data_IF_193005734551
#
_entry.id   IF_193005734551
#
_cell.length_a   1.000
_cell.length_b   1.000
_cell.length_c   1.000
_cell.angle_alpha   90.00
_cell.angle_beta   90.00
_cell.angle_gamma   90.00
#
_symmetry.space_group_name_H-M   'P 1'
#
loop_
_entity.id
_entity.type
_entity.pdbx_description
1 polymer ?
#
# COMPACT_ATOMS: atom_id res chain seq x y z
N UNK A 1 -19.53 -43.05 48.51
CA UNK A 1 -19.54 -41.64 47.60
C UNK A 1 -18.26 -41.41 47.35
N UNK A 2 -18.01 -41.74 45.79
CA UNK A 2 -16.57 -41.34 44.98
C UNK A 2 -16.10 -40.03 44.70
N UNK A 3 -15.15 -39.54 45.06
CA UNK A 3 -14.48 -38.35 44.60
C UNK A 3 -13.73 -38.21 43.40
N UNK A 4 -14.72 -37.87 42.36
CA UNK A 4 -14.00 -37.42 41.20
C UNK A 4 -13.22 -36.16 40.74
N UNK A 5 -11.68 -36.48 41.15
CA UNK A 5 -10.84 -35.64 40.80
C UNK A 5 -10.53 -35.17 39.28
N UNK A 6 -11.09 -33.85 39.38
CA UNK A 6 -11.14 -32.90 37.61
C UNK A 6 -10.37 -31.82 37.61
N UNK A 7 -8.65 -32.18 38.32
CA UNK A 7 -7.91 -30.71 38.82
C UNK A 7 -6.51 -31.33 37.70
N UNK A 8 -6.59 -31.91 36.37
CA UNK A 8 -5.19 -31.75 36.09
C UNK A 8 -5.12 -31.23 34.20
N UNK A 9 -6.41 -31.42 33.60
CA UNK A 9 -6.46 -31.28 32.29
C UNK A 9 -6.16 -29.62 31.90
N UNK A 10 -6.92 -29.11 32.87
CA UNK A 10 -6.91 -27.17 32.48
C UNK A 10 -5.64 -26.44 32.61
N UNK A 11 -4.74 -27.02 33.83
CA UNK A 11 -3.66 -26.47 33.77
C UNK A 11 -3.11 -25.94 32.61
N UNK A 12 -2.29 -27.80 32.05
CA UNK A 12 -1.98 -27.54 30.22
C UNK A 12 -2.40 -27.00 29.53
N UNK A 13 -3.75 -26.74 29.69
CA UNK A 13 -3.87 -26.11 28.33
C UNK A 13 -4.24 -24.65 28.76
N UNK A 14 -4.58 -23.90 29.35
CA UNK A 14 -4.12 -22.57 30.22
C UNK A 14 -2.47 -22.78 30.01
N UNK A 15 -0.86 -23.20 30.24
CA UNK A 15 -0.15 -22.33 29.82
C UNK A 15 0.17 -22.81 28.81
N UNK A 16 -0.44 -23.99 27.69
CA UNK A 16 -0.19 -23.76 26.25
C UNK A 16 -0.53 -22.30 25.28
N UNK A 17 -1.70 -22.34 26.00
CA UNK A 17 -2.34 -21.00 25.70
C UNK A 17 -1.68 -19.53 26.00
N UNK A 18 -1.17 -19.52 26.91
CA UNK A 18 0.03 -18.40 27.62
C UNK A 18 1.17 -18.49 26.66
N UNK A 19 1.65 -19.88 26.58
CA UNK A 19 2.88 -20.01 25.87
C UNK A 19 2.85 -19.46 24.28
N UNK A 20 1.49 -19.70 23.70
CA UNK A 20 1.33 -19.24 22.62
C UNK A 20 1.14 -17.72 21.98
N UNK A 21 0.63 -17.34 23.26
CA UNK A 21 0.46 -16.05 23.55
C UNK A 21 1.34 -15.08 23.99
N UNK A 22 2.31 -15.75 24.56
CA UNK A 22 3.80 -15.06 24.82
C UNK A 22 5.08 -15.62 23.74
N UNK A 23 4.40 -16.35 23.22
CA UNK A 23 5.26 -16.52 21.24
C UNK A 23 4.79 -15.08 20.68
N UNK A 24 3.54 -14.63 20.84
CA UNK A 24 3.33 -12.99 19.72
C UNK A 24 3.88 -12.01 20.48
N UNK A 25 4.97 -11.94 21.69
CA UNK A 25 5.87 -11.25 22.12
C UNK A 25 6.99 -10.59 21.09
N UNK A 26 6.47 -9.79 20.63
CA UNK A 26 7.40 -8.48 19.37
C UNK A 26 8.83 -8.95 18.62
N UNK A 27 8.41 -9.42 17.78
CA UNK A 27 8.81 -9.22 16.55
C UNK A 27 8.90 -7.79 15.58
N UNK A 28 9.76 -7.39 15.62
CA UNK A 28 9.93 -5.99 14.58
C UNK A 28 8.92 -5.54 13.88
N UNK A 29 8.58 -4.56 14.08
CA UNK A 29 7.03 -4.25 13.33
C UNK A 29 7.88 -3.45 11.81
N UNK A 30 7.29 -3.83 10.75
CA UNK A 30 7.91 -3.87 8.92
C UNK A 30 6.77 -3.52 8.27
N UNK A 31 7.12 -2.44 7.00
CA UNK A 31 5.85 -2.28 6.06
C UNK A 31 5.97 -2.90 4.94
N UNK A 32 5.72 -2.58 3.65
CA UNK A 32 6.05 -3.09 2.49
C UNK A 32 5.67 -2.01 1.44
N UNK A 33 6.65 -1.89 0.63
CA UNK A 33 6.69 -1.21 -0.70
C UNK A 33 5.85 -1.75 -1.55
N UNK A 34 4.69 -0.75 -2.04
CA UNK A 34 3.42 -1.20 -2.69
C UNK A 34 4.19 -1.83 -4.74
N UNK A 35 3.69 -3.40 -4.55
CA UNK A 35 4.03 -3.04 -6.06
C UNK A 35 3.38 -2.94 -7.01
N UNK A 36 4.28 -3.00 -8.28
CA UNK A 36 3.42 -1.80 -9.52
C UNK A 36 2.40 -2.86 -10.15
N UNK A 37 1.73 -2.45 -10.76
CA UNK A 37 0.91 -1.29 -11.20
C UNK A 37 0.74 -0.25 -10.37
N UNK A 38 -0.02 -1.31 -9.07
CA UNK A 38 -0.74 -0.21 -7.80
C UNK A 38 -0.55 1.11 -7.56
N UNK A 39 0.42 1.43 -7.74
CA UNK A 39 0.57 2.85 -7.75
C UNK A 39 -0.17 3.74 -8.71
N UNK A 40 -0.42 3.59 -9.77
CA UNK A 40 -1.22 4.17 -10.89
C UNK A 40 -2.77 3.69 -10.96
N UNK A 41 -3.07 2.85 -9.90
CA UNK A 41 -4.51 2.66 -9.03
C UNK A 41 -4.81 3.32 -8.27
N UNK A 42 -3.80 4.40 -7.60
CA UNK A 42 -4.36 4.94 -6.22
C UNK A 42 -3.83 4.32 -5.25
N UNK A 43 -2.75 3.20 -4.99
CA UNK A 43 -2.93 2.80 -3.80
C UNK A 43 -1.29 3.47 -3.45
N UNK A 44 -1.09 3.69 -1.86
CA UNK A 44 -0.03 4.31 -1.68
C UNK A 44 1.54 3.51 -1.79
N UNK A 45 2.07 4.28 -2.43
CA UNK A 45 3.58 4.61 -2.82
C UNK A 45 4.54 4.98 -1.87
N UNK A 46 4.42 5.27 -0.58
CA UNK A 46 5.47 5.51 0.18
C UNK A 46 6.87 4.61 0.53
N UNK A 47 7.78 5.14 -0.12
CA UNK A 47 9.32 3.70 0.39
C UNK A 47 9.09 3.51 1.93
N UNK A 48 9.31 2.45 2.47
CA UNK A 48 9.79 1.83 3.70
C UNK A 48 10.61 2.15 4.98
N UNK A 49 10.20 2.96 5.50
CA UNK A 49 10.95 3.63 6.69
C UNK A 49 11.61 2.42 7.88
N UNK A 50 11.28 1.07 7.19
CA UNK A 50 12.15 0.54 8.28
C UNK A 50 12.72 -1.10 7.23
N UNK A 51 13.30 -1.77 8.26
CA UNK A 51 13.63 -3.28 6.72
C UNK A 51 12.71 -3.88 7.04
N UNK A 52 12.17 -4.56 5.98
CA UNK A 52 11.06 -5.40 4.98
C UNK A 52 11.47 -6.38 4.52
N UNK A 53 10.31 -7.28 4.72
CA UNK A 53 10.57 -8.77 3.81
C UNK A 53 9.17 -9.14 4.06
N UNK A 54 8.44 -9.15 3.10
CA UNK A 54 6.89 -9.22 3.08
C UNK A 54 5.86 -9.80 1.84
N UNK A 55 5.35 -10.30 1.84
CA UNK A 55 4.54 -11.55 1.00
C UNK A 55 3.02 -10.82 0.99
N UNK A 56 2.87 -10.98 -0.16
CA UNK A 56 1.13 -10.28 -0.32
C UNK A 56 0.29 -11.06 -1.56
N UNK A 57 -0.85 -10.29 -1.85
CA UNK A 57 -1.64 -10.30 -2.69
C UNK A 57 -2.11 -8.94 -2.97
N UNK A 58 -2.57 -8.47 -4.39
CA UNK A 58 -2.90 -7.28 -4.62
C UNK A 58 -3.57 -7.21 -6.11
N UNK A 59 -4.69 -6.65 -5.83
CA UNK A 59 -5.80 -6.97 -6.90
C UNK A 59 -6.18 -5.61 -7.31
N UNK A 60 -5.63 -5.28 -8.67
CA UNK A 60 -6.29 -3.98 -9.69
C UNK A 60 -7.01 -4.45 -10.61
N UNK A 61 -7.93 -3.23 -10.75
CA UNK A 61 -8.86 -3.98 -12.25
C UNK A 61 -8.86 -2.68 -12.93
N UNK A 62 -9.20 -3.12 -14.54
CA UNK A 62 -8.75 -2.11 -15.56
C UNK A 62 -10.17 -2.30 -16.60
N UNK A 63 -11.03 -0.83 -16.55
CA UNK A 63 -12.15 -1.31 -17.60
C UNK A 63 -12.23 -0.69 -18.32
N UNK A 64 -12.37 -1.29 -20.07
CA UNK A 64 -12.09 -0.60 -21.15
C UNK A 64 -13.26 0.30 -21.43
N UNK A 65 -14.36 0.76 -20.20
CA UNK A 65 -15.43 1.32 -20.98
C UNK A 65 -15.28 2.65 -20.24
N UNK A 66 -15.16 3.84 -21.09
CA UNK A 66 -16.01 4.92 -20.34
C UNK A 66 -17.17 5.50 -19.54
N UNK A 67 -17.73 6.53 -19.22
CA UNK A 67 -18.91 6.80 -18.46
C UNK A 67 -19.82 6.89 -19.23
N UNK A 68 -20.15 7.31 -20.30
CA UNK A 68 -21.21 6.68 -21.65
C UNK A 68 -20.58 5.33 -22.18
N UNK A 69 -20.07 4.61 -21.59
CA UNK A 69 -19.82 3.15 -22.23
C UNK A 69 -19.23 2.70 -23.74
N UNK A 70 -18.76 3.92 -23.88
CA UNK A 70 -17.71 3.71 -25.42
C UNK A 70 -16.36 3.55 -24.99
N UNK A 71 -15.56 2.76 -25.64
CA UNK A 71 -14.07 2.44 -25.23
C UNK A 71 -13.29 3.17 -25.14
N UNK A 72 -12.87 3.21 -24.04
CA UNK A 72 -11.81 4.51 -23.63
C UNK A 72 -10.70 4.61 -24.15
N UNK A 73 -9.86 3.51 -24.93
CA UNK A 73 -8.84 3.46 -25.96
C UNK A 73 -8.31 2.36 -27.04
N UNK A 74 -7.39 1.73 -27.48
CA UNK A 74 -7.22 0.70 -28.06
C UNK A 74 -7.48 -0.57 -27.43
N UNK A 75 -7.48 -0.73 -25.98
CA UNK A 75 -7.86 -1.47 -25.50
C UNK A 75 -8.86 -2.59 -25.36
N UNK A 76 -9.24 -3.23 -25.88
CA UNK A 76 -11.23 -3.92 -26.04
C UNK A 76 -11.15 -4.90 -25.18
N UNK A 77 -10.10 -4.74 -24.18
CA UNK A 77 -10.60 -6.13 -22.82
C UNK A 77 -10.45 -5.46 -21.46
N UNK A 78 -11.49 -5.97 -20.51
CA UNK A 78 -11.17 -5.80 -18.96
C UNK A 78 -10.54 -6.54 -18.72
N UNK A 79 -9.10 -6.02 -17.57
CA UNK A 79 -8.29 -7.16 -16.92
C UNK A 79 -8.54 -6.57 -15.17
N UNK A 80 -7.88 -7.71 -15.00
CA UNK A 80 -7.80 -7.64 -13.92
C UNK A 80 -6.09 -7.63 -13.35
N UNK A 81 -5.33 -6.83 -12.48
CA UNK A 81 -4.08 -7.82 -11.99
C UNK A 81 -3.99 -7.81 -10.78
N UNK A 82 -4.15 -9.16 -10.90
CA UNK A 82 -4.17 -9.98 -9.63
C UNK A 82 -3.11 -10.75 -9.14
N UNK A 83 -2.09 -10.34 -8.48
CA UNK A 83 -0.40 -10.44 -8.06
C UNK A 83 -0.61 -10.68 -7.02
N UNK A 84 0.00 -12.02 -6.81
CA UNK A 84 0.89 -12.38 -5.59
C UNK A 84 2.33 -11.85 -5.52
N UNK A 85 3.10 -11.15 -4.23
CA UNK A 85 4.07 -10.35 -4.54
C UNK A 85 5.10 -10.72 -3.05
N UNK A 86 6.22 -10.88 -3.64
CA UNK A 86 7.24 -10.59 -2.60
C UNK A 86 8.27 -9.26 -2.41
N UNK A 87 8.19 -8.80 -1.49
CA UNK A 87 8.80 -7.47 -1.87
C UNK A 87 10.03 -7.38 -0.46
N UNK A 88 11.04 -6.93 -0.23
CA UNK A 88 12.29 -7.21 0.50
C UNK A 88 12.82 -5.38 0.30
N UNK A 89 13.09 -4.70 1.39
CA UNK A 89 13.07 -3.51 1.70
C UNK A 89 14.90 -3.89 2.99
N UNK A 90 15.65 -3.05 2.49
CA UNK A 90 17.01 -2.94 3.45
C UNK A 90 17.25 -2.01 3.57
N UNK A 91 17.29 -1.39 4.55
CA UNK A 91 17.99 0.20 5.13
C UNK A 91 19.70 -0.67 5.41
N UNK A 92 20.79 0.46 4.67
CA UNK A 92 22.08 -0.18 4.78
C UNK A 92 22.84 0.32 5.92
N UNK A 93 23.39 -0.50 6.75
CA UNK A 93 24.04 0.10 7.89
C UNK A 93 25.84 0.40 7.63
N UNK A 94 26.56 0.30 6.70
CA UNK A 94 27.30 0.87 5.99
C UNK A 94 27.21 2.03 5.35
N UNK A 95 25.58 2.43 4.61
CA UNK A 95 25.76 3.50 3.96
C UNK A 95 24.33 4.59 4.69
N UNK A 96 24.68 5.19 5.91
CA UNK A 96 23.25 5.41 6.60
C UNK A 96 22.68 6.52 5.62
N UNK A 97 21.38 6.73 6.27
CA UNK A 97 20.57 7.35 5.40
C UNK A 97 19.72 6.54 3.70
N UNK A 98 20.54 5.08 3.35
CA UNK A 98 20.29 4.45 2.13
C UNK A 98 19.24 3.27 3.00
N UNK A 99 18.59 3.17 1.62
CA UNK A 99 17.49 1.89 1.98
C UNK A 99 17.65 1.54 -0.25
N UNK A 100 17.42 0.07 0.25
CA UNK A 100 16.83 -0.20 -0.82
C UNK A 100 15.63 -1.44 -1.29
N UNK A 101 14.82 -1.50 -2.05
CA UNK A 101 13.58 -2.03 -2.36
C UNK A 101 14.17 -3.05 -3.86
N UNK A 102 13.52 -4.12 -3.58
CA UNK A 102 13.51 -4.90 -4.49
C UNK A 102 12.03 -6.03 -4.38
N UNK A 103 10.67 -5.85 -5.64
CA UNK A 103 9.66 -6.20 -5.43
C UNK A 103 9.39 -7.05 -6.54
N UNK A 104 8.99 -8.29 -6.43
CA UNK A 104 8.65 -9.25 -7.54
C UNK A 104 7.32 -9.81 -7.81
N UNK A 105 6.29 -9.73 -8.81
CA UNK A 105 5.29 -10.64 -8.55
C UNK A 105 4.97 -11.54 -9.44
N UNK A 106 3.31 -11.86 -9.95
CA UNK A 106 3.01 -12.07 -10.97
C UNK A 106 1.09 -12.92 -10.84
N UNK A 107 0.86 -12.93 -11.79
CA UNK A 107 -0.81 -13.79 -11.09
C UNK A 107 -1.27 -13.30 -12.86
N UNK A 108 -2.45 -14.41 -12.50
CA UNK A 108 -3.34 -14.29 -13.75
C UNK A 108 -4.26 -12.36 -14.00
N UNK A 109 -4.55 -12.88 -15.09
CA UNK A 109 -5.19 -11.32 -15.52
C UNK A 109 -7.25 -11.34 -15.67
N UNK A 110 -7.69 -12.76 -14.93
CA UNK A 110 -8.88 -12.58 -14.84
C UNK A 110 -9.15 -11.48 -14.06
N UNK A 111 -10.88 -10.96 -13.82
CA UNK A 111 -11.35 -10.33 -13.20
C UNK A 111 -11.98 -10.15 -12.16
N UNK A 112 -11.66 -11.84 -11.56
CA UNK A 112 -11.99 -11.69 -10.21
C UNK A 112 -10.39 -11.48 -9.56
N UNK A 113 -10.84 -11.37 -8.28
CA UNK A 113 -11.79 -10.97 -7.14
C UNK A 113 -12.10 -9.60 -7.84
N UNK A 114 -11.72 -8.62 -8.07
CA UNK A 114 -11.86 -6.89 -7.87
C UNK A 114 -13.16 -7.12 -8.38
N UNK A 115 -13.56 -7.60 -9.89
CA UNK A 115 -14.98 -7.40 -10.49
C UNK A 115 -16.25 -7.58 -9.29
N UNK A 116 -16.12 -8.56 -8.68
CA UNK A 116 -16.95 -8.86 -7.61
C UNK A 116 -17.40 -7.84 -6.52
N UNK A 117 -15.76 -7.50 -6.11
CA UNK A 117 -15.51 -6.33 -5.04
C UNK A 117 -16.33 -5.10 -5.62
N UNK A 118 -16.22 -4.77 -6.77
CA UNK A 118 -16.66 -3.51 -7.42
C UNK A 118 -18.32 -3.48 -7.86
N UNK A 119 -18.35 -4.43 -8.76
CA UNK A 119 -19.53 -4.58 -8.85
C UNK A 119 -20.51 -4.83 -8.27
N UNK A 120 -20.60 -6.15 -7.14
CA UNK A 120 -21.83 -6.60 -6.34
C UNK A 120 -21.24 -6.21 -5.11
N UNK A 121 -20.53 -5.82 -3.96
CA UNK A 121 -20.42 -4.90 -2.44
C UNK A 121 -20.01 -3.54 -3.20
N UNK A 122 -19.53 -2.38 -3.67
CA UNK A 122 -19.06 -1.27 -3.99
C UNK A 122 -20.93 -0.95 -4.62
N UNK A 123 -21.07 -1.23 -5.60
CA UNK A 123 -21.99 -0.17 -6.73
C UNK A 123 -23.48 -1.39 -5.99
N UNK A 124 -23.96 -2.46 -6.35
CA UNK A 124 -24.77 -2.78 -5.92
C UNK A 124 -25.48 -2.81 -4.44
N UNK A 125 -24.37 -3.67 -3.42
CA UNK A 125 -24.77 -3.12 -1.91
C UNK A 125 -24.74 -2.48 -1.00
N UNK A 126 -23.44 -1.46 -1.66
CA UNK A 126 -23.50 -0.35 -0.70
C UNK A 126 -23.69 1.02 -1.55
N UNK A 127 -23.59 1.25 -2.42
CA UNK A 127 -23.94 2.52 -3.43
C UNK A 127 -25.25 2.78 -4.37
N UNK A 128 -25.85 1.26 -4.51
CA UNK A 128 -26.84 0.92 -5.11
C UNK A 128 -26.73 1.95 -6.46
N UNK A 129 -25.59 1.72 -7.62
CA UNK A 129 -25.30 2.50 -8.76
C UNK A 129 -24.84 1.42 -9.55
N UNK A 130 -25.49 1.50 -10.88
CA UNK A 130 -24.94 1.22 -12.24
C UNK A 130 -23.95 0.08 -12.30
N UNK A 131 -23.79 -1.33 -12.16
CA UNK A 131 -22.61 -2.19 -13.24
C UNK A 131 -22.00 -1.76 -14.16
N UNK A 132 -20.54 -1.50 -13.55
CA UNK A 132 -19.52 -1.30 -15.20
C UNK A 132 -19.43 -2.76 -15.91
N UNK A 133 -19.80 -2.75 -17.20
CA UNK A 133 -20.14 -3.71 -18.00
C UNK A 133 -18.72 -4.49 -18.63
N UNK A 134 -18.72 -5.79 -18.53
CA UNK A 134 -17.92 -6.14 -19.45
C UNK A 134 -17.89 -7.13 -20.79
N UNK A 135 -17.15 -6.33 -21.57
CA UNK A 135 -17.55 -7.76 -22.75
C UNK A 135 -16.39 -8.62 -23.16
N UNK A 136 -15.63 -8.58 -22.32
CA UNK A 136 -14.16 -9.74 -22.55
C UNK A 136 -13.46 -9.11 -21.66
N UNK A 137 -13.10 -10.16 -21.06
CA UNK A 137 -12.18 -10.39 -20.31
C UNK A 137 -10.56 -11.10 -20.36
N UNK A 138 -9.62 -10.36 -20.56
CA UNK A 138 -8.27 -10.88 -21.01
C UNK A 138 -7.86 -11.77 -19.94
N UNK A 139 -7.65 -12.97 -21.05
CA UNK A 139 -7.26 -14.19 -20.43
C UNK A 139 -5.78 -14.32 -20.75
N UNK A 140 -4.77 -14.23 -19.51
CA UNK A 140 -3.08 -13.44 -19.67
C UNK A 140 -2.53 -14.29 -18.28
N UNK A 141 -1.17 -14.39 -17.88
CA UNK A 141 -0.20 -14.10 -17.01
C UNK A 141 0.66 -13.41 -16.71
N UNK A 142 0.58 -12.16 -16.64
CA UNK A 142 1.25 -10.84 -16.28
C UNK A 142 2.25 -10.79 -14.82
N UNK A 143 3.62 -10.37 -14.91
CA UNK A 143 4.14 -10.31 -14.15
C UNK A 143 4.78 -8.42 -14.18
N UNK A 144 5.32 -8.39 -12.94
CA UNK A 144 6.22 -7.54 -12.59
C UNK A 144 7.36 -7.16 -11.28
N UNK A 145 8.51 -6.54 -11.42
CA UNK A 145 9.44 -6.43 -11.01
C UNK A 145 9.59 -5.09 -10.88
N UNK A 146 9.76 -4.21 -9.23
CA UNK A 146 10.30 -3.19 -9.32
C UNK A 146 11.69 -3.05 -7.85
N UNK A 147 12.16 -2.05 -8.58
CA UNK A 147 13.49 -1.69 -7.70
C UNK A 147 13.93 -0.73 -7.41
N UNK A 148 14.09 -0.17 -6.35
CA UNK A 148 14.22 1.28 -6.06
C UNK A 148 15.47 1.80 -4.73
N UNK A 149 16.05 2.59 -4.89
CA UNK A 149 16.77 3.12 -3.84
C UNK A 149 16.04 4.88 -3.65
N UNK A 150 15.98 4.72 -2.27
CA UNK A 150 16.06 5.94 -1.38
C UNK A 150 16.64 6.24 -0.56
N UNK A 151 17.00 7.57 -0.41
CA UNK A 151 18.17 8.44 0.68
C UNK A 151 16.89 8.80 1.42
N UNK A 152 17.06 8.85 2.61
CA UNK A 152 16.74 8.44 3.93
C UNK A 152 16.82 10.37 5.04
N UNK A 153 16.57 11.15 5.19
CA UNK A 153 16.85 12.61 5.86
C UNK A 153 16.13 12.49 7.12
N UNK A 154 16.18 11.95 8.41
CA UNK A 154 15.86 12.30 9.66
C UNK A 154 15.24 13.95 10.10
N UNK A 155 14.57 14.40 10.57
CA UNK A 155 14.30 15.85 11.03
C UNK A 155 13.64 16.14 12.17
N UNK A 156 14.04 16.35 13.28
CA UNK A 156 13.56 16.85 14.49
C UNK A 156 13.47 15.81 15.69
N UNK A 157 14.64 14.72 15.69
CA UNK A 157 14.67 13.43 16.54
C UNK A 157 13.73 12.40 16.26
N UNK A 158 13.17 12.61 14.93
CA UNK A 158 12.67 11.42 13.66
C UNK A 158 13.95 11.00 12.69
N UNK A 159 13.98 9.91 13.40
CA UNK A 159 14.95 9.40 11.69
C UNK A 159 14.18 9.18 10.66
N UNK A 160 14.47 9.03 9.44
CA UNK A 160 13.66 8.92 8.10
C UNK A 160 12.23 9.28 8.01
N UNK A 161 12.35 11.13 7.88
CA UNK A 161 10.73 11.40 7.69
C UNK A 161 11.17 12.25 6.08
N UNK A 162 12.45 12.66 5.50
CA UNK A 162 12.06 13.14 4.49
C UNK A 162 13.10 12.03 3.79
N UNK A 163 12.45 11.66 2.62
CA UNK A 163 13.24 10.62 1.11
C UNK A 163 13.31 11.45 0.19
N UNK A 164 14.28 11.27 -1.18
CA UNK A 164 14.43 11.58 -2.25
C UNK A 164 15.18 10.01 -2.76
N UNK A 165 14.32 9.06 -3.46
CA UNK A 165 14.97 8.17 -4.78
C UNK A 165 14.26 8.05 -5.73
N UNK A 166 14.71 6.97 -6.40
CA UNK A 166 14.50 6.40 -7.68
C UNK A 166 14.43 5.15 -7.86
N UNK A 167 14.03 4.82 -8.95
CA UNK A 167 13.77 3.09 -9.66
C UNK A 167 13.35 3.24 -10.71
N UNK A 168 12.94 1.39 -10.74
CA UNK A 168 12.69 1.48 -12.47
C UNK A 168 11.58 -0.06 -11.86
N UNK A 169 10.57 -0.09 -12.30
CA UNK A 169 9.28 -0.96 -12.43
C UNK A 169 8.97 -1.29 -13.84
N UNK A 170 9.32 -2.87 -13.83
CA UNK A 170 9.00 -3.14 -15.20
C UNK A 170 8.25 -4.64 -14.92
N UNK A 171 7.57 -4.67 -16.24
CA UNK A 171 6.28 -5.74 -16.22
C UNK A 171 5.58 -6.31 -17.67
N UNK A 172 4.93 -6.73 -17.66
CA UNK A 172 3.98 -6.66 -18.76
C UNK A 172 3.21 -6.09 -19.50
N UNK A 173 2.92 -4.74 -17.89
CA UNK A 173 2.09 -3.51 -18.79
C UNK A 173 2.96 -2.42 -19.24
N UNK A 174 4.03 -2.21 -18.78
CA UNK A 174 5.08 -1.27 -19.04
C UNK A 174 6.56 -1.10 -18.28
N UNK A 175 7.07 -0.85 -18.78
CA UNK A 175 8.44 -0.33 -17.80
C UNK A 175 8.56 0.93 -17.62
N UNK A 176 8.87 1.56 -16.70
CA UNK A 176 9.10 3.21 -16.39
C UNK A 176 10.19 2.96 -15.49
N UNK A 177 11.04 4.18 -15.74
CA UNK A 177 11.90 4.64 -15.10
C UNK A 177 11.02 5.92 -13.92
N UNK A 178 11.59 6.00 -12.77
CA UNK A 178 11.34 6.94 -11.89
C UNK A 178 11.78 7.67 -10.83
N UNK A 179 11.30 8.85 -10.69
CA UNK A 179 12.07 9.52 -9.21
C UNK A 179 11.26 9.98 -8.36
N UNK A 180 10.54 9.97 -7.36
CA UNK A 180 9.67 9.93 -5.87
C UNK A 180 10.84 11.24 -5.23
N UNK A 181 10.08 11.84 -4.22
CA UNK A 181 10.29 13.10 -2.92
C UNK A 181 9.71 13.14 -2.62
N UNK A 182 10.07 13.38 -0.59
CA UNK A 182 8.59 13.49 0.23
C UNK A 182 8.65 13.50 1.46
N UNK A 183 7.97 13.11 1.86
CA UNK A 183 7.83 13.39 3.59
C UNK A 183 6.68 11.85 3.94
N UNK A 184 7.67 11.16 4.91
CA UNK A 184 6.85 10.09 5.27
C UNK A 184 6.67 10.33 6.71
N UNK A 185 5.32 10.11 7.36
CA UNK A 185 4.29 9.97 8.88
C UNK A 185 5.25 10.92 9.39
N UNK A 186 5.46 11.98 9.19
CA UNK A 186 5.73 13.11 9.89
C UNK A 186 5.28 13.90 11.41
N UNK A 187 5.38 13.59 12.15
CA UNK A 187 4.68 13.96 13.81
C UNK A 187 3.72 15.17 13.68
N UNK A 188 2.67 15.34 13.04
CA UNK A 188 1.70 16.51 12.88
C UNK A 188 1.28 16.45 14.07
N UNK A 189 1.15 15.45 15.05
CA UNK A 189 -0.07 15.32 16.31
C UNK A 189 0.67 15.85 17.52
N UNK A 190 2.22 15.52 17.20
CA UNK A 190 2.71 16.42 18.29
C UNK A 190 3.26 18.17 18.02
N UNK A 191 3.53 18.48 16.88
CA UNK A 191 3.58 19.76 16.30
C UNK A 191 1.91 20.59 17.15
N UNK A 192 0.80 20.16 16.52
CA UNK A 192 -0.49 20.25 16.83
C UNK A 192 -0.60 20.67 18.51
N UNK A 193 -0.28 19.19 18.90
CA UNK A 193 0.06 19.51 20.36
C UNK A 193 0.80 20.00 21.30
N UNK A 194 1.40 21.18 20.70
CA UNK A 194 2.50 21.81 21.22
C UNK A 194 3.55 21.00 22.09
N UNK A 195 3.78 19.88 21.80
CA UNK A 195 4.88 18.81 22.58
C UNK A 195 6.09 18.61 21.94
N UNK A 196 7.07 19.36 20.62
CA UNK A 196 7.86 18.94 19.89
C UNK A 196 8.74 17.95 20.67
N UNK A 197 9.11 18.64 21.60
CA UNK A 197 10.58 17.70 22.35
C UNK A 197 10.34 16.69 23.03
N UNK A 198 9.17 16.52 23.49
CA UNK A 198 8.25 15.22 24.00
C UNK A 198 7.62 14.21 23.12
N UNK A 199 7.77 14.42 21.51
CA UNK A 199 7.26 13.46 20.82
C UNK A 199 7.18 11.94 20.54
N UNK A 200 8.57 11.40 21.14
CA UNK A 200 9.00 10.51 21.71
C UNK A 200 8.82 9.91 22.75
N UNK A 201 8.66 10.84 23.86
CA UNK A 201 8.88 10.40 25.37
C UNK A 201 7.39 9.80 25.72
N UNK A 202 7.67 8.62 26.50
CA UNK A 202 6.51 8.18 27.54
C UNK A 202 6.40 9.77 28.28
N UNK A 203 5.29 10.56 27.94
CA UNK A 203 4.62 11.45 28.88
C UNK A 203 3.61 10.71 29.84
N UNK A 204 3.99 10.18 30.72
CA UNK A 204 3.12 9.79 32.11
C UNK A 204 2.47 11.07 32.11
N UNK A 205 0.77 11.23 32.54
CA UNK A 205 0.09 12.41 32.76
C UNK A 205 0.20 13.20 31.43
N UNK A 206 -0.14 12.82 30.19
CA UNK A 206 -0.76 13.83 28.88
C UNK A 206 -2.08 13.65 29.52
N UNK A 207 -2.90 14.41 29.06
CA UNK A 207 -4.62 14.40 29.10
C UNK A 207 -4.86 13.46 27.97
N UNK A 208 -5.94 12.75 28.07
CA UNK A 208 -6.41 12.08 26.67
C UNK A 208 -6.40 12.53 25.16
N UNK A 209 -6.54 13.48 25.50
CA UNK A 209 -6.78 14.37 24.46
C UNK A 209 -5.47 14.71 23.14
N UNK A 210 -4.25 15.11 24.38
CA UNK A 210 -3.20 14.81 23.96
C UNK A 210 -2.41 13.39 23.36
N UNK A 211 -2.88 12.54 23.86
CA UNK A 211 -2.67 11.60 23.82
C UNK A 211 -3.11 11.12 22.51
N UNK A 212 -4.53 11.64 22.51
CA UNK A 212 -5.13 11.17 21.28
C UNK A 212 -4.28 11.59 19.35
N UNK A 213 -4.20 12.72 20.14
CA UNK A 213 -3.60 13.97 18.86
C UNK A 213 -2.28 13.38 18.29
N UNK A 214 -1.47 12.94 19.32
CA UNK A 214 0.36 12.77 18.88
C UNK A 214 0.10 11.23 17.99
N UNK A 215 -1.32 10.62 17.47
CA UNK A 215 -1.20 9.57 17.07
C UNK A 215 -1.03 9.96 15.50
N UNK A 216 -1.93 11.40 15.11
CA UNK A 216 -1.29 11.67 13.89
C UNK A 216 -0.50 12.07 13.60
N UNK A 217 -0.06 11.69 11.99
CA UNK A 217 1.04 11.65 10.91
C UNK A 217 0.66 12.33 9.85
N UNK A 218 1.33 12.89 9.47
CA UNK A 218 1.25 13.40 7.89
C UNK A 218 2.23 13.07 7.00
N UNK A 219 2.10 12.25 5.86
CA UNK A 219 2.96 11.94 4.89
C UNK A 219 2.13 12.89 3.34
N UNK A 220 3.57 13.01 2.75
CA UNK A 220 2.98 13.61 1.41
C UNK A 220 4.49 13.34 0.22
N UNK A 221 3.76 12.83 -1.09
CA UNK A 221 4.96 12.62 -2.32
C UNK A 221 4.85 13.10 -3.44
N UNK A 222 5.52 13.51 -4.26
CA UNK A 222 5.43 13.43 -5.91
C UNK A 222 6.41 12.76 -6.46
N UNK A 223 5.91 12.21 -7.73
CA UNK A 223 6.51 10.97 -8.19
C UNK A 223 6.40 11.61 -9.75
N UNK A 224 7.69 11.20 -10.59
CA UNK A 224 7.69 11.21 -12.00
C UNK A 224 8.03 10.54 -12.94
N UNK A 225 7.86 10.05 -13.65
CA UNK A 225 8.14 8.37 -14.24
C UNK A 225 8.33 9.11 -15.95
N UNK A 226 9.35 8.23 -16.64
CA UNK A 226 9.21 7.58 -17.51
C UNK A 226 9.18 6.37 -18.52
N UNK A 227 7.36 6.39 -18.94
CA UNK A 227 7.07 5.30 -19.17
C UNK A 227 6.79 4.55 -20.89
N UNK A 228 7.50 3.30 -21.07
CA UNK A 228 7.55 2.59 -21.94
C UNK A 228 6.27 1.64 -22.09
N UNK A 229 5.73 1.38 -23.42
CA UNK A 229 4.84 -0.01 -23.71
C UNK A 229 5.65 -1.02 -23.33
N UNK A 230 4.55 -2.07 -22.13
CA UNK A 230 5.17 -3.80 -21.98
C UNK A 230 4.44 -4.00 -23.32
N UNK A 231 4.52 -5.58 -23.00
CA UNK A 231 4.03 -6.68 -23.95
C UNK A 231 2.14 -6.40 -23.70
N UNK A 232 1.79 -6.07 -22.98
CA UNK A 232 0.41 -6.49 -22.68
C UNK A 232 -0.66 -5.39 -23.58
N UNK A 233 -0.12 -4.52 -23.82
CA UNK A 233 -0.68 -3.76 -24.74
C UNK A 233 -0.31 -3.41 -26.03
N UNK A 234 -1.00 -2.81 -27.35
CA UNK A 234 -1.06 -2.23 -28.65
C UNK A 234 0.05 -1.02 -27.85
N UNK A 235 0.76 -0.88 -28.83
CA UNK A 235 1.74 0.59 -28.59
C UNK A 235 0.76 1.59 -28.95
N UNK A 236 1.17 3.01 -27.83
CA UNK A 236 0.05 4.26 -27.92
C UNK A 236 -0.89 4.22 -26.95
N UNK A 237 -0.89 2.73 -26.12
CA UNK A 237 -2.56 2.51 -25.13
C UNK A 237 -1.63 3.33 -23.73
N UNK A 238 0.19 3.50 -23.73
CA UNK A 238 0.53 3.63 -22.33
C UNK A 238 0.88 5.34 -22.87
N UNK A 239 1.15 6.10 -21.75
CA UNK A 239 1.52 7.47 -21.75
C UNK A 239 2.51 7.18 -21.43
N UNK A 240 3.18 7.81 -22.17
CA UNK A 240 5.29 7.85 -22.23
C UNK A 240 5.52 8.75 -20.80
N UNK A 241 5.03 9.41 -20.25
CA UNK A 241 5.31 10.03 -18.97
C UNK A 241 4.16 10.27 -18.02
N UNK A 242 4.69 9.92 -16.76
CA UNK A 242 3.69 10.16 -15.49
C UNK A 242 4.25 11.17 -14.59
N UNK A 243 3.25 11.88 -13.93
CA UNK A 243 3.02 12.81 -13.00
C UNK A 243 2.36 12.59 -12.18
N UNK A 244 2.74 11.99 -10.77
CA UNK A 244 1.78 11.56 -9.61
C UNK A 244 2.30 12.38 -8.25
N UNK A 245 1.15 12.59 -7.64
CA UNK A 245 1.08 13.44 -6.42
C UNK A 245 0.20 12.45 -4.89
N UNK A 246 0.67 12.02 -4.06
CA UNK A 246 -0.03 11.67 -2.95
C UNK A 246 0.28 12.20 -1.84
N UNK A 247 -1.06 12.48 -1.00
CA UNK A 247 -0.94 13.01 0.14
C UNK A 247 -2.07 12.05 1.65
N UNK A 248 -1.25 11.57 2.30
CA UNK A 248 -2.34 10.74 3.32
C UNK A 248 -2.15 11.84 5.02
N UNK A 249 -2.85 11.10 5.71
CA UNK A 249 -3.20 11.91 7.29
C UNK A 249 -3.45 10.07 7.82
N UNK A 250 -2.57 9.50 8.54
CA UNK A 250 -3.03 8.70 9.34
C UNK A 250 -3.08 8.78 10.73
N UNK A 251 -3.28 7.61 11.60
CA UNK A 251 -3.75 7.58 12.78
C UNK A 251 -3.56 6.85 13.75
N UNK A 252 -2.34 6.99 14.52
CA UNK A 252 -1.66 5.70 14.79
C UNK A 252 -1.33 5.47 15.89
N UNK A 253 -0.61 3.91 16.63
CA UNK A 253 -0.61 4.03 18.10
C UNK A 253 0.93 3.10 17.89
N UNK A 254 2.23 3.86 17.82
CA UNK A 254 3.37 4.21 17.61
C UNK A 254 4.45 3.09 18.61
N UNK A 255 4.89 2.19 18.56
CA UNK A 255 5.94 1.25 19.25
C UNK A 255 7.11 2.69 19.81
N UNK A 256 7.52 2.62 20.99
CA UNK A 256 8.51 2.89 21.74
C UNK A 256 9.95 2.74 21.42
N UNK A 257 10.34 1.68 20.86
CA UNK A 257 11.40 1.34 20.31
C UNK A 257 11.91 1.61 19.04
N UNK A 258 11.17 1.09 18.24
CA UNK A 258 10.99 0.86 16.64
C UNK A 258 10.87 2.11 15.84
N UNK A 259 9.80 3.11 16.69
CA UNK A 259 9.16 3.86 15.80
C UNK A 259 7.96 3.68 14.93
N UNK A 260 7.44 2.32 15.07
CA UNK A 260 6.44 1.97 14.08
C UNK A 260 5.20 1.68 14.67
N UNK A 261 4.21 1.75 14.00
CA UNK A 261 2.54 2.00 14.38
C UNK A 261 2.54 0.23 15.13
N UNK A 262 2.11 -0.14 15.82
CA UNK A 262 1.53 -1.52 16.36
C UNK A 262 -0.05 -1.74 15.77
N UNK A 263 -0.67 -0.63 16.05
CA UNK A 263 -2.05 0.10 14.99
C UNK A 263 -1.75 1.27 13.91
N UNK A 264 -2.20 1.20 12.99
CA UNK A 264 -2.14 2.81 12.14
C UNK A 264 -3.68 2.49 11.37
N UNK A 265 -4.52 3.42 10.77
CA UNK A 265 -5.30 3.83 9.98
C UNK A 265 -4.49 4.90 8.95
N UNK A 266 -4.51 5.19 7.71
CA UNK A 266 -4.26 6.12 6.80
C UNK A 266 -5.14 5.84 6.34
N UNK A 267 -5.64 7.20 5.93
CA UNK A 267 -6.42 7.79 4.60
C UNK A 267 -5.58 8.66 3.83
N UNK A 268 -6.03 8.51 2.75
CA UNK A 268 -5.05 9.25 1.48
C UNK A 268 -5.62 9.24 -0.02
N UNK A 269 -5.35 10.31 -0.63
CA UNK A 269 -5.91 11.16 -2.05
C UNK A 269 -4.85 10.90 -2.73
N UNK A 270 -4.72 10.48 -4.02
CA UNK A 270 -3.86 10.29 -5.11
C UNK A 270 -4.04 10.89 -6.20
N UNK A 271 -3.74 11.96 -6.99
CA UNK A 271 -3.66 12.26 -8.27
C UNK A 271 -2.19 11.63 -9.32
N UNK A 272 -3.10 11.35 -10.81
CA UNK A 272 -2.02 10.77 -11.33
C UNK A 272 -2.72 11.22 -12.57
N UNK A 273 -1.67 11.75 -13.42
CA UNK A 273 -1.85 12.06 -15.01
C UNK A 273 -2.19 10.95 -15.66
N UNK A 274 -2.07 9.91 -14.92
CA UNK A 274 -2.71 9.12 -16.03
C UNK A 274 -1.91 7.85 -16.68
N UNK A 275 -1.81 6.36 -16.43
CA UNK A 275 -0.81 5.31 -17.23
C UNK A 275 -1.32 5.75 -18.37
N UNK A 276 -3.13 5.51 -18.50
CA UNK A 276 -3.57 5.32 -19.96
C UNK A 276 -3.59 6.24 -20.85
N UNK A 277 -3.35 6.18 -22.17
CA UNK A 277 -4.15 7.22 -23.10
C UNK A 277 -5.36 6.54 -23.37
N UNK A 278 -5.68 7.83 -24.50
CA UNK A 278 -6.87 7.93 -25.30
C UNK A 278 -6.78 7.10 -26.55
N UNK A 279 -7.98 7.17 -27.84
CA UNK A 279 -7.69 6.76 -28.45
C UNK A 279 -6.99 8.04 -29.84
N UNK A 280 -7.23 8.97 -28.88
CA UNK A 280 -6.21 10.43 -29.19
C UNK A 280 -4.81 10.52 -28.95
N UNK A 281 -4.64 10.12 -28.46
CA UNK A 281 -3.23 10.18 -27.49
C UNK A 281 -3.28 10.79 -26.35
N UNK A 282 -4.55 11.83 -25.72
CA UNK A 282 -4.76 12.62 -24.70
C UNK A 282 -4.62 11.28 -23.21
N UNK A 283 -4.41 11.89 -22.23
CA UNK A 283 -3.97 11.42 -21.18
C UNK A 283 -4.86 11.66 -20.32
N UNK A 284 -5.56 10.70 -19.29
CA UNK A 284 -6.41 10.37 -18.30
C UNK A 284 -5.69 10.51 -16.97
N UNK A 285 -6.14 11.78 -16.55
CA UNK A 285 -5.88 12.14 -15.18
C UNK A 285 -6.71 11.17 -14.17
N UNK A 286 -6.35 10.69 -13.22
CA UNK A 286 -7.01 9.92 -12.26
C UNK A 286 -6.92 10.30 -11.06
N UNK A 287 -8.00 10.53 -10.20
CA UNK A 287 -7.69 10.81 -8.65
C UNK A 287 -8.42 9.65 -7.97
N UNK A 288 -7.77 9.07 -7.02
CA UNK A 288 -8.28 7.98 -6.23
C UNK A 288 -8.35 8.89 -4.69
N UNK A 289 -8.85 8.09 -3.94
CA UNK A 289 -8.43 7.90 -2.70
C UNK A 289 -8.25 6.53 -2.41
N UNK A 290 -7.67 6.43 -1.21
CA UNK A 290 -6.95 5.04 -0.79
C UNK A 290 -7.75 4.97 1.07
N UNK A 291 -7.29 3.86 1.50
CA UNK A 291 -7.86 3.76 2.94
C UNK A 291 -7.24 2.08 3.11
N UNK A 292 -6.22 2.20 4.07
CA UNK A 292 -5.07 1.58 4.76
C UNK A 292 -5.25 1.17 5.92
N UNK A 293 -5.16 0.67 6.11
CA UNK A 293 -5.22 -0.30 7.70
C UNK A 293 -4.14 -1.39 8.46
N UNK A 294 -3.39 -1.16 9.53
CA UNK A 294 -2.33 -1.93 9.38
C UNK A 294 -2.62 -2.29 11.41
N UNK A 295 -2.24 -3.82 11.50
CA UNK A 295 -2.51 -3.91 12.38
C UNK A 295 -0.66 -5.43 12.88
N UNK A 296 0.17 -4.63 13.58
CA UNK A 296 1.48 -5.92 13.86
C UNK A 296 2.06 -5.35 12.44
N UNK A 297 2.27 -7.09 11.74
CA UNK A 297 2.72 -7.51 10.65
C UNK A 297 1.52 -7.58 9.64
N UNK A 298 0.25 -7.16 9.72
CA UNK A 298 -0.44 -7.16 8.45
C UNK A 298 -1.22 -5.73 8.33
N UNK A 299 -1.58 -5.72 6.91
CA UNK A 299 -1.77 -4.43 6.15
C UNK A 299 -3.24 -4.96 5.23
N UNK A 300 -4.13 -4.24 5.19
CA UNK A 300 -5.18 -4.06 4.46
C UNK A 300 -4.90 -2.68 4.10
N UNK A 301 -4.94 -2.51 2.21
CA UNK A 301 -5.00 -1.53 1.84
C UNK A 301 -6.73 -1.67 0.93
N UNK A 302 -7.28 -0.73 0.69
CA UNK A 302 -8.45 -0.50 -0.48
C UNK A 302 -8.31 1.05 -1.13
N UNK A 303 -8.92 0.81 -2.43
CA UNK A 303 -8.45 2.41 -2.72
C UNK A 303 -9.73 2.35 -4.38
N UNK A 304 -10.19 3.51 -4.47
CA UNK A 304 -11.17 3.67 -5.91
C UNK A 304 -11.12 5.15 -6.27
N UNK A 305 -11.53 5.10 -7.61
CA UNK A 305 -11.52 6.03 -8.38
C UNK A 305 -12.75 7.03 -8.47
N UNK A 306 -13.66 6.92 -7.14
CA UNK A 306 -14.46 7.92 -7.14
C UNK A 306 -14.41 9.27 -6.98
N UNK A 307 -13.36 10.18 -6.88
CA UNK A 307 -13.18 10.96 -6.69
C UNK A 307 -13.23 12.09 -8.24
N UNK A 308 -13.05 10.96 -8.83
CA UNK A 308 -13.08 11.33 -10.77
C UNK A 308 -14.51 11.28 -11.10
N UNK A 309 -15.61 10.49 -10.04
CA UNK A 309 -16.60 9.99 -11.10
C UNK A 309 -16.34 8.99 -12.42
N UNK A 310 -15.31 8.80 -12.14
CA UNK A 310 -14.47 7.82 -13.70
C UNK A 310 -14.68 6.48 -12.93
N UNK A 311 -15.72 5.88 -13.73
CA UNK A 311 -15.58 4.42 -13.25
C UNK A 311 -14.61 3.38 -14.28
N UNK A 312 -13.78 4.08 -15.15
CA UNK A 312 -13.42 3.92 -15.78
C UNK A 312 -11.87 3.92 -15.68
N UNK A 313 -10.55 3.09 -16.84
CA UNK A 313 -9.40 2.50 -16.49
C UNK A 313 -9.01 2.19 -15.54
N UNK A 314 -8.25 2.56 -14.74
CA UNK A 314 -7.85 1.86 -13.38
C UNK A 314 -8.65 2.88 -12.26
N UNK A 315 -9.97 1.08 -12.19
CA UNK A 315 -10.84 2.10 -11.11
C UNK A 315 -10.49 1.48 -9.67
N UNK A 316 -11.17 0.18 -9.09
CA UNK A 316 -10.70 -0.22 -7.96
C UNK A 316 -9.78 -1.36 -8.01
N UNK A 317 -9.26 -1.46 -6.66
CA UNK A 317 -7.85 -2.09 -6.18
C UNK A 317 -8.37 -2.13 -4.81
N UNK A 318 -7.29 -3.58 -4.06
CA UNK A 318 -7.10 -3.90 -2.90
C UNK A 318 -5.61 -4.31 -2.69
N UNK A 319 -4.79 -4.34 -1.70
CA UNK A 319 -3.70 -5.56 -1.31
C UNK A 319 -4.34 -5.81 0.01
N UNK A 320 -3.43 -7.15 0.52
CA UNK A 320 -3.40 -7.69 1.84
C UNK A 320 -2.15 -8.22 1.20
N UNK A 321 -1.29 -7.47 2.28
CA UNK A 321 0.24 -7.97 3.08
C UNK A 321 0.41 -8.91 4.46
N UNK A 322 1.68 -9.80 4.17
CA UNK A 322 1.87 -10.22 5.54
C UNK A 322 3.58 -9.86 5.60
N UNK A 323 3.98 -9.05 6.60
CA UNK A 323 5.55 -9.41 7.06
C UNK A 323 6.06 -10.23 7.79
N UNK A 324 7.36 -10.87 6.68
CA UNK A 324 7.61 -12.24 7.56
C UNK A 324 9.45 -11.35 7.86
N UNK A 325 9.75 -10.22 8.02
CA UNK A 325 10.62 -9.88 8.17
C UNK A 325 11.67 -10.44 9.75
N UNK A 326 10.49 -9.67 10.53
CA UNK A 326 10.55 -10.68 12.24
C UNK A 326 10.85 -11.57 12.48
N UNK A 327 9.86 -12.18 11.83
CA UNK A 327 10.10 -13.97 11.48
C UNK A 327 11.12 -14.53 11.51
N UNK A 328 11.97 -13.86 10.14
CA UNK A 328 13.24 -14.60 10.11
C UNK A 328 13.97 -14.13 10.19
N UNK A 329 14.57 -12.82 10.99
CA UNK A 329 15.52 -11.98 11.09
C UNK A 329 15.61 -11.34 12.46
N UNK A 330 14.33 -11.55 13.34
CA UNK A 330 14.08 -10.59 14.31
C UNK A 330 14.49 -11.66 15.79
N UNK A 331 15.56 -12.74 15.57
CA UNK A 331 15.83 -13.37 16.41
C UNK A 331 17.23 -13.39 16.86
N UNK A 332 17.56 -12.20 17.24
CA UNK A 332 18.65 -11.56 17.98
C UNK A 332 18.32 -11.26 19.24
#
# INVERSE_FOLDING_TARGET
>A
MRSIRLTSLSRTVVQSVCTALCLLVVPSFVTAETPAPSVHWGALNYPDQADTLSIGYTGNRFTQFNGDREQFNNISETSGFNFGALSWTQHWKRLEGLSTNVTFGGGPTGEQPTRYLQNEFIHNTIYNIPTVPVLQTRNSFDFMVDASATYWHGVFDSPRVFFIGGGVSSGSLYTEGFGRAGIRRFPLGCALALMWDRCDKSVENIGWFRAFMKGFRLSGMGRFGAIQNGSAFPTGTVNPQSYLAQASLSWGIYDKVDKEPWFEVEAGATMDSGLFANANGSRLEQQFWTVAMRIRNFSLETWNDQLNSQDFGPTYGFRISYNLYPHIFGND
#
